data_IF_263893981229
#
_entry.id   IF_263893981229
#
_cell.length_a   1.000
_cell.length_b   1.000
_cell.length_c   1.000
_cell.angle_alpha   90.00
_cell.angle_beta   90.00
_cell.angle_gamma   90.00
#
_symmetry.space_group_name_H-M   'P 1'
#
loop_
_entity.id
_entity.type
_entity.pdbx_description
1 polymer ?
#
# COMPACT_ATOMS: atom_id res chain seq x y z
N UNK A 1 35.29 -6.28 -13.45
CA UNK A 1 34.20 -5.60 -11.89
C UNK A 1 33.09 -5.72 -12.89
N UNK A 2 32.51 -7.28 -12.91
CA UNK A 2 31.07 -7.42 -13.48
C UNK A 2 29.62 -6.28 -12.98
N UNK A 3 28.83 -6.13 -13.30
CA UNK A 3 27.87 -5.60 -12.98
C UNK A 3 27.47 -6.17 -12.62
N UNK A 4 26.26 -6.35 -11.17
CA UNK A 4 25.51 -7.27 -10.81
C UNK A 4 24.57 -7.51 -11.33
N UNK A 5 24.14 -8.64 -11.69
CA UNK A 5 23.35 -9.81 -12.18
C UNK A 5 21.62 -9.58 -11.09
N UNK A 6 20.94 -8.95 -12.31
CA UNK A 6 19.62 -8.71 -11.65
C UNK A 6 19.02 -10.22 -11.56
N UNK A 7 18.81 -10.43 -10.34
CA UNK A 7 17.75 -12.00 -9.76
C UNK A 7 16.32 -11.65 -10.04
N UNK A 8 16.14 -11.26 -11.06
CA UNK A 8 14.52 -11.07 -11.16
C UNK A 8 13.61 -12.60 -11.98
N UNK A 9 12.90 -12.77 -10.45
CA UNK A 9 12.55 -14.16 -10.14
C UNK A 9 11.29 -13.47 -11.51
N UNK A 10 10.59 -14.89 -12.36
CA UNK A 10 9.82 -14.39 -13.26
C UNK A 10 8.37 -14.04 -12.80
N UNK A 11 8.19 -14.38 -11.80
CA UNK A 11 7.02 -14.19 -10.95
C UNK A 11 7.03 -12.14 -10.21
N UNK A 12 8.54 -11.83 -10.35
CA UNK A 12 8.30 -10.21 -10.04
C UNK A 12 8.34 -9.46 -11.28
N UNK A 13 8.84 -10.51 -12.65
CA UNK A 13 8.65 -9.65 -13.96
C UNK A 13 7.02 -9.52 -13.77
N UNK A 14 6.12 -10.39 -13.58
CA UNK A 14 4.72 -10.48 -14.34
C UNK A 14 4.23 -9.09 -13.48
N UNK A 15 4.58 -8.82 -12.13
CA UNK A 15 3.78 -8.07 -10.79
C UNK A 15 4.36 -6.69 -11.45
N UNK A 16 5.34 -6.26 -11.84
CA UNK A 16 6.04 -5.40 -12.53
C UNK A 16 5.22 -4.72 -13.73
N UNK A 17 4.57 -5.73 -14.34
CA UNK A 17 4.60 -5.10 -15.43
C UNK A 17 2.80 -4.75 -15.28
N UNK A 18 2.12 -5.58 -14.18
CA UNK A 18 0.88 -5.46 -13.67
C UNK A 18 0.76 -3.91 -13.45
N UNK A 19 1.49 -3.74 -12.51
CA UNK A 19 1.99 -2.52 -12.28
C UNK A 19 2.01 -1.25 -13.31
N UNK A 20 2.87 -1.40 -13.82
CA UNK A 20 3.10 -0.58 -15.33
C UNK A 20 1.58 -0.21 -15.93
N UNK A 21 0.80 -1.19 -16.25
CA UNK A 21 -0.37 -1.50 -17.17
C UNK A 21 -1.58 -0.16 -15.82
N UNK A 22 -1.19 -0.82 -14.49
CA UNK A 22 -2.36 0.18 -13.55
C UNK A 22 -2.08 1.26 -13.54
N UNK A 23 -0.73 1.37 -12.98
CA UNK A 23 -0.36 3.18 -12.95
C UNK A 23 -1.04 4.03 -14.60
N UNK A 24 -0.50 3.02 -15.86
CA UNK A 24 -0.82 4.06 -16.96
C UNK A 24 -2.81 4.13 -17.00
N UNK A 25 -3.26 3.00 -16.54
CA UNK A 25 -4.39 2.94 -17.15
C UNK A 25 -5.41 4.25 -16.13
N UNK A 26 -4.75 3.68 -14.68
CA UNK A 26 -4.78 5.15 -13.75
C UNK A 26 -5.26 6.69 -13.94
N UNK A 27 -4.03 6.89 -14.66
CA UNK A 27 -3.17 7.92 -15.65
C UNK A 27 -4.35 8.51 -16.41
N UNK A 28 -4.16 7.68 -17.47
CA UNK A 28 -4.91 7.54 -18.01
C UNK A 28 -6.83 8.41 -18.32
N UNK A 29 -7.50 7.13 -17.26
CA UNK A 29 -8.58 7.48 -16.84
C UNK A 29 -9.05 8.55 -15.92
N UNK A 30 -7.83 9.60 -15.33
CA UNK A 30 -7.89 10.59 -14.80
C UNK A 30 -7.56 12.06 -15.73
N UNK A 31 -6.89 11.89 -17.01
CA UNK A 31 -6.96 12.67 -17.74
C UNK A 31 -5.28 13.26 -17.65
N UNK A 32 -4.49 12.81 -16.58
CA UNK A 32 -3.00 13.18 -16.30
C UNK A 32 -2.10 12.64 -17.66
N UNK A 33 -1.58 14.29 -18.20
CA UNK A 33 -0.16 13.96 -18.91
C UNK A 33 0.71 13.16 -17.84
N UNK A 34 1.99 12.46 -18.28
CA UNK A 34 3.33 12.64 -17.68
C UNK A 34 3.76 13.59 -16.95
N UNK A 35 3.82 14.83 -17.47
CA UNK A 35 3.91 16.00 -16.94
C UNK A 35 3.08 16.43 -15.18
N UNK A 36 1.38 16.50 -15.87
CA UNK A 36 0.91 16.67 -14.73
C UNK A 36 0.55 15.73 -13.23
N UNK A 37 1.11 14.04 -13.46
CA UNK A 37 1.13 13.06 -13.25
C UNK A 37 2.45 13.59 -12.54
N UNK A 38 3.90 14.09 -12.71
CA UNK A 38 4.87 14.27 -12.44
C UNK A 38 5.05 14.91 -10.87
N UNK A 39 4.03 16.36 -11.40
CA UNK A 39 4.09 17.17 -10.63
C UNK A 39 3.46 17.18 -9.75
N UNK A 40 2.25 16.01 -9.51
CA UNK A 40 0.94 15.95 -8.37
C UNK A 40 2.22 15.01 -7.22
N UNK A 41 2.85 13.94 -8.05
CA UNK A 41 3.34 13.16 -6.87
C UNK A 41 4.63 13.08 -6.67
N UNK A 42 5.72 14.34 -7.21
CA UNK A 42 6.91 14.34 -7.07
C UNK A 42 7.83 13.27 -7.32
N UNK A 43 7.16 12.50 -8.34
CA UNK A 43 8.15 11.62 -9.29
C UNK A 43 8.24 12.03 -10.82
N UNK A 44 10.16 12.22 -10.94
CA UNK A 44 10.08 12.22 -12.30
C UNK A 44 9.96 11.62 -13.68
N UNK A 45 9.03 12.69 -14.61
CA UNK A 45 8.34 12.72 -15.79
C UNK A 45 9.33 11.26 -16.36
N UNK A 46 10.37 11.10 -16.55
CA UNK A 46 11.49 10.10 -17.29
C UNK A 46 11.06 8.85 -15.95
N UNK A 47 11.07 8.96 -14.94
CA UNK A 47 10.71 7.78 -13.90
C UNK A 47 9.56 7.17 -14.32
N UNK A 48 8.38 8.07 -14.15
CA UNK A 48 6.92 7.67 -14.67
C UNK A 48 6.90 6.43 -15.83
N UNK A 49 7.65 7.25 -16.93
CA UNK A 49 7.57 6.99 -18.15
C UNK A 49 8.18 5.51 -18.38
N UNK A 50 9.62 4.88 -17.79
CA UNK A 50 9.77 3.74 -17.35
C UNK A 50 9.35 2.89 -16.83
N UNK A 51 8.89 3.42 -15.50
CA UNK A 51 7.27 2.40 -14.88
C UNK A 51 6.43 2.18 -15.76
N UNK A 52 5.78 2.74 -16.18
CA UNK A 52 4.74 2.60 -17.47
C UNK A 52 4.94 1.97 -18.47
N UNK A 53 6.58 1.61 -18.64
CA UNK A 53 6.87 0.70 -19.81
C UNK A 53 7.20 -0.89 -19.55
N UNK A 54 7.35 -0.80 -18.04
CA UNK A 54 8.20 -1.90 -17.29
C UNK A 54 9.61 -1.95 -17.30
N UNK A 55 9.91 -0.90 -17.71
CA UNK A 55 11.27 -0.81 -17.85
C UNK A 55 12.33 -0.49 -16.66
N UNK A 56 11.42 -0.47 -15.70
CA UNK A 56 11.67 0.06 -13.93
C UNK A 56 11.56 -1.19 -13.00
N UNK A 57 11.52 -0.91 -12.16
CA UNK A 57 11.12 -1.73 -10.93
C UNK A 57 10.85 -0.42 -10.01
N UNK A 58 9.84 0.24 -9.54
CA UNK A 58 9.94 0.99 -8.92
C UNK A 58 9.93 0.58 -7.21
N UNK A 59 10.47 1.25 -6.09
CA UNK A 59 10.54 0.92 -4.82
C UNK A 59 8.64 1.73 -4.43
N UNK A 60 8.98 0.61 -3.26
CA UNK A 60 7.48 1.53 -2.16
C UNK A 60 7.04 2.13 -2.09
N UNK A 61 8.33 3.30 -1.74
CA UNK A 61 7.81 4.83 -1.75
C UNK A 61 7.62 5.62 -3.01
N UNK A 62 8.58 5.07 -3.98
CA UNK A 62 7.76 5.43 -5.35
C UNK A 62 6.45 5.21 -5.81
N UNK A 63 6.07 3.94 -5.72
CA UNK A 63 4.96 3.71 -5.97
C UNK A 63 3.75 4.15 -4.78
N UNK A 64 4.25 4.35 -3.26
CA UNK A 64 3.45 5.19 -2.90
C UNK A 64 2.83 6.48 -3.43
N UNK A 65 3.88 7.64 -3.63
CA UNK A 65 3.72 8.64 -4.28
C UNK A 65 3.23 8.76 -5.71
N UNK A 66 3.07 7.71 -6.38
CA UNK A 66 2.38 7.50 -7.35
C UNK A 66 0.74 7.40 -7.42
N UNK A 67 0.62 6.32 -6.24
CA UNK A 67 -0.45 6.18 -5.90
C UNK A 67 -1.14 7.55 -4.62
N UNK A 68 -0.70 8.49 -4.59
CA UNK A 68 -1.17 9.45 -3.59
C UNK A 68 -1.68 10.46 -5.50
N UNK A 69 -0.62 10.70 -6.10
CA UNK A 69 -0.64 11.60 -6.86
C UNK A 69 -1.57 11.52 -8.50
N UNK A 70 -2.11 10.14 -7.95
CA UNK A 70 -3.70 9.10 -8.66
C UNK A 70 -4.65 9.50 -8.11
N UNK A 71 -4.77 9.96 -6.44
CA UNK A 71 -5.55 9.69 -5.73
C UNK A 71 -6.15 8.38 -5.43
N UNK A 72 -5.55 7.32 -4.88
CA UNK A 72 -6.09 5.71 -4.61
C UNK A 72 -4.73 5.58 -3.53
N UNK A 73 -5.07 3.94 -3.55
CA UNK A 73 -4.17 3.71 -2.75
C UNK A 73 -3.08 2.85 -2.93
N UNK A 74 -2.01 2.98 -2.33
CA UNK A 74 -1.04 2.14 -2.71
C UNK A 74 -0.78 0.55 -3.09
N UNK A 75 -2.07 0.11 -2.35
CA UNK A 75 -2.39 -1.14 -2.57
C UNK A 75 -3.67 -1.49 -3.80
N UNK A 76 -3.98 -0.39 -4.12
CA UNK A 76 -4.91 -0.10 -5.55
C UNK A 76 -3.96 -0.34 -6.38
N UNK A 77 -2.54 -0.09 -6.80
CA UNK A 77 -1.76 -0.42 -7.80
C UNK A 77 -1.63 -1.58 -8.01
N UNK A 78 -1.74 -2.65 -7.23
CA UNK A 78 -1.39 -3.83 -7.67
C UNK A 78 -2.65 -4.64 -8.23
N UNK A 79 -3.75 -4.21 -7.69
CA UNK A 79 -5.08 -4.73 -8.23
C UNK A 79 -4.85 -4.79 -9.51
N UNK A 80 -4.75 -5.47 -10.39
CA UNK A 80 -4.72 -5.86 -11.82
C UNK A 80 -5.32 -7.37 -11.86
N UNK A 81 -6.39 -7.43 -12.10
CA UNK A 81 -7.28 -8.25 -12.88
C UNK A 81 -7.15 -8.10 -14.37
N UNK A 82 -6.89 -9.76 -14.70
CA UNK A 82 -6.62 -9.51 -16.08
C UNK A 82 -7.98 -8.30 -16.67
N UNK A 83 -7.91 -7.87 -17.70
CA UNK A 83 -9.03 -6.84 -18.12
C UNK A 83 -10.39 -7.58 -18.63
N UNK A 84 -9.94 -9.13 -18.69
CA UNK A 84 -11.43 -10.20 -19.43
C UNK A 84 -11.74 -11.36 -18.80
N UNK A 85 -11.61 -11.48 -17.37
CA UNK A 85 -11.86 -11.90 -16.01
C UNK A 85 -12.85 -11.53 -15.45
N UNK A 86 -13.27 -12.21 -15.37
CA UNK A 86 -14.79 -11.83 -14.31
C UNK A 86 -14.17 -12.11 -13.07
N UNK A 87 -14.71 -10.94 -12.07
CA UNK A 87 -14.31 -10.77 -10.74
C UNK A 87 -14.20 -12.00 -10.30
N UNK A 88 -13.66 -12.68 -9.51
CA UNK A 88 -13.90 -14.09 -8.92
C UNK A 88 -14.10 -13.59 -7.28
N UNK A 89 -15.04 -13.63 -6.37
CA UNK A 89 -14.64 -14.10 -4.57
C UNK A 89 -13.90 -14.26 -3.97
N UNK A 90 -13.06 -15.38 -4.65
CA UNK A 90 -12.36 -16.61 -3.71
C UNK A 90 -10.56 -15.88 -4.45
N UNK A 91 -9.90 -15.79 -4.17
CA UNK A 91 -8.55 -15.84 -4.44
C UNK A 91 -7.81 -17.03 -3.90
N UNK A 92 -7.19 -17.98 -4.56
CA UNK A 92 -6.60 -19.13 -3.92
C UNK A 92 -4.81 -18.54 -3.59
N UNK A 93 -3.85 -19.04 -2.92
CA UNK A 93 -2.87 -18.47 -2.05
C UNK A 93 -2.00 -18.74 -3.65
N UNK A 94 -1.60 -19.67 -4.37
CA UNK A 94 -0.88 -19.71 -5.47
C UNK A 94 -0.97 -18.53 -6.43
N UNK A 95 -2.72 -17.94 -6.56
CA UNK A 95 -2.84 -16.95 -7.33
C UNK A 95 -2.89 -15.37 -6.65
N UNK A 96 -2.36 -15.15 -5.22
CA UNK A 96 -2.16 -14.00 -4.89
C UNK A 96 -0.64 -13.37 -5.28
N UNK A 97 -1.09 -12.38 -5.87
CA UNK A 97 0.20 -11.85 -6.75
C UNK A 97 1.38 -11.08 -5.09
N UNK A 98 2.52 -11.59 -5.07
CA UNK A 98 3.29 -11.15 -4.15
C UNK A 98 4.44 -10.21 -5.49
N UNK A 99 4.92 -8.87 -4.37
CA UNK A 99 5.75 -8.00 -4.87
C UNK A 99 6.68 -7.64 -4.19
N UNK A 100 8.34 -7.55 -4.37
CA UNK A 100 9.89 -7.61 -3.24
C UNK A 100 9.55 -5.82 -3.77
N UNK A 101 10.21 -5.16 -2.65
CA UNK A 101 10.42 -3.79 -2.71
C UNK A 101 11.88 -3.79 -2.74
N UNK A 102 12.50 -3.71 -3.72
CA UNK A 102 13.98 -3.84 -4.87
C UNK A 102 14.87 -2.90 -3.41
N UNK A 103 14.30 -1.73 -2.94
CA UNK A 103 14.76 -0.88 -1.42
C UNK A 103 14.96 -1.65 -0.03
N UNK A 104 14.32 -2.13 0.40
CA UNK A 104 14.37 -2.83 1.04
C UNK A 104 14.08 -4.21 1.47
N UNK A 105 13.72 -4.87 0.82
CA UNK A 105 13.65 -5.81 0.34
C UNK A 105 12.29 -6.47 1.01
N UNK A 106 11.57 -5.81 1.66
CA UNK A 106 10.03 -6.29 1.99
C UNK A 106 9.15 -6.58 1.25
N UNK A 107 8.28 -7.93 1.12
CA UNK A 107 7.29 -8.66 0.63
C UNK A 107 6.26 -8.44 0.94
N UNK A 108 5.26 -7.99 0.26
CA UNK A 108 3.98 -7.71 -0.04
C UNK A 108 3.53 -8.67 -0.51
N UNK A 109 2.16 -9.69 0.13
CA UNK A 109 1.59 -10.50 -0.73
C UNK A 109 -0.26 -9.55 -0.48
N UNK A 110 -1.21 -9.54 -2.02
CA UNK A 110 -2.29 -9.16 -2.08
C UNK A 110 -2.89 -10.25 -1.53
N UNK A 111 -3.84 -10.55 -0.48
CA UNK A 111 -4.72 -11.35 0.19
C UNK A 111 -6.15 -11.48 -0.91
N UNK A 112 -6.68 -9.90 -0.79
CA UNK A 112 -7.78 -9.88 -1.15
C UNK A 112 -7.83 -9.83 -2.61
N UNK A 113 -9.10 -10.62 -3.26
CA UNK A 113 -9.60 -11.35 -4.35
C UNK A 113 -9.38 -9.89 -5.68
N UNK A 114 -8.38 -10.08 -6.47
CA UNK A 114 -8.38 -8.91 -7.71
C UNK A 114 -9.56 -8.92 -8.61
N UNK A 115 -9.85 -7.01 -8.89
CA UNK A 115 -11.29 -6.81 -9.10
C UNK A 115 -12.47 -7.08 -8.26
N UNK A 116 -12.44 -7.48 -7.22
CA UNK A 116 -13.87 -7.85 -6.78
C UNK A 116 -14.22 -6.66 -6.15
N UNK A 117 -15.26 -6.23 -6.34
CA UNK A 117 -16.20 -4.55 -5.24
C UNK A 117 -15.65 -5.14 -3.91
N UNK A 118 -15.13 -4.49 -3.49
CA UNK A 118 -14.44 -4.22 -1.87
C UNK A 118 -14.06 -3.03 -1.57
N UNK A 119 -14.72 -2.40 -0.29
CA UNK A 119 -13.60 -1.23 0.07
C UNK A 119 -12.68 -1.29 1.18
N UNK A 120 -12.38 -2.84 1.41
CA UNK A 120 -11.67 -3.15 2.06
C UNK A 120 -10.15 -4.46 1.07
N UNK A 121 -9.00 -4.06 1.59
CA UNK A 121 -8.06 -4.42 0.99
C UNK A 121 -7.04 -5.09 2.25
N UNK A 122 -6.35 -6.48 2.08
CA UNK A 122 -5.82 -7.11 3.22
C UNK A 122 -4.68 -7.41 1.87
N UNK A 123 -3.41 -7.24 2.88
CA UNK A 123 -1.91 -7.26 2.23
C UNK A 123 -1.54 -8.19 3.65
N UNK A 124 -0.81 -9.02 3.04
CA UNK A 124 0.15 -9.93 3.91
C UNK A 124 1.88 -9.21 3.76
N UNK A 125 2.58 -8.59 4.61
CA UNK A 125 4.16 -8.26 4.40
C UNK A 125 5.22 -9.52 4.83
N UNK A 126 5.88 -9.62 4.84
CA UNK A 126 6.94 -10.22 5.24
C UNK A 126 8.48 -9.00 5.71
N UNK A 127 8.95 -8.02 6.53
CA UNK A 127 8.83 -7.43 6.70
C UNK A 127 10.57 -7.76 7.39
N UNK A 128 11.86 -7.33 6.43
CA UNK A 128 13.27 -8.39 6.74
C UNK A 128 13.72 -7.19 7.90
N UNK A 129 14.46 -8.13 8.53
CA UNK A 129 15.56 -7.84 10.02
C UNK A 129 16.20 -6.08 9.68
N UNK A 130 15.92 -5.48 10.25
CA UNK A 130 16.98 -4.11 10.22
C UNK A 130 16.70 -3.30 9.16
N UNK A 131 14.93 -4.23 8.58
CA UNK A 131 14.80 -3.36 7.66
C UNK A 131 14.09 -1.83 7.88
N UNK A 132 14.06 -1.09 7.22
CA UNK A 132 13.13 0.41 7.08
C UNK A 132 12.42 1.04 5.79
N UNK A 133 11.33 1.63 6.28
CA UNK A 133 10.97 2.15 4.77
C UNK A 133 9.85 3.52 5.53
N UNK A 134 10.47 4.70 4.76
CA UNK A 134 9.73 5.44 5.47
C UNK A 134 9.00 5.97 4.00
N UNK A 135 7.28 6.48 4.61
CA UNK A 135 6.60 7.38 3.78
C UNK A 135 6.68 8.49 3.86
N UNK A 136 6.23 9.56 2.89
CA UNK A 136 6.47 10.81 3.37
C UNK A 136 4.72 11.64 3.43
N UNK A 137 3.97 12.08 4.17
CA UNK A 137 2.35 12.93 4.15
C UNK A 137 2.37 12.80 2.82
N UNK A 138 1.70 12.03 2.35
CA UNK A 138 0.99 12.48 0.34
C UNK A 138 -0.44 13.11 0.96
N UNK A 139 -0.43 14.12 0.32
CA UNK A 139 -2.05 14.76 0.39
C UNK A 139 -2.99 13.93 -0.55
N UNK A 140 -3.48 13.12 -0.03
CA UNK A 140 -4.61 11.95 -0.72
C UNK A 140 -5.77 13.00 -0.27
N UNK A 141 -6.52 12.67 -1.51
CA UNK A 141 -8.02 13.37 -1.74
C UNK A 141 -8.89 12.48 -1.07
N UNK A 142 -8.18 11.25 -0.52
CA UNK A 142 -9.45 10.77 -0.16
C UNK A 142 -8.96 9.40 1.08
N UNK A 143 -9.78 9.85 2.62
CA UNK A 143 -9.06 9.35 3.58
C UNK A 143 -8.91 8.02 3.57
N UNK A 144 -8.15 7.41 3.93
CA UNK A 144 -7.35 5.87 4.01
C UNK A 144 -6.82 5.77 5.27
N UNK A 145 -7.67 4.61 5.61
CA UNK A 145 -8.19 3.99 7.12
C UNK A 145 -7.13 2.78 7.00
N UNK A 146 -5.90 2.85 7.64
CA UNK A 146 -4.96 1.11 8.39
C UNK A 146 -5.03 0.72 9.27
N UNK A 147 -5.11 -0.68 9.66
CA UNK A 147 -4.96 -1.42 10.50
C UNK A 147 -3.67 -2.23 9.68
N UNK A 148 -2.76 -2.86 11.41
CA UNK A 148 -1.74 -3.07 11.24
C UNK A 148 -2.09 -4.23 11.95
N UNK A 149 -2.19 -5.40 12.05
CA UNK A 149 -1.84 -6.84 13.18
C UNK A 149 -0.71 -7.59 12.70
N UNK A 150 -0.01 -7.32 13.54
CA UNK A 150 1.22 -7.94 13.81
C UNK A 150 0.86 -9.55 14.04
N UNK A 151 0.78 -10.59 13.35
CA UNK A 151 1.08 -12.02 13.00
C UNK A 151 2.54 -12.58 14.09
N UNK A 152 3.29 -12.09 14.21
CA UNK A 152 4.73 -12.57 13.91
C UNK A 152 6.02 -11.72 14.18
N UNK A 153 6.48 -11.10 14.90
CA UNK A 153 8.05 -10.68 15.29
C UNK A 153 7.43 -8.91 15.99
N UNK A 154 8.57 -8.02 15.43
CA UNK A 154 8.05 -6.83 15.88
C UNK A 154 8.81 -6.13 14.67
N UNK A 155 7.46 -5.07 14.93
CA UNK A 155 7.37 -3.98 14.01
C UNK A 155 7.76 -2.58 14.93
N UNK A 156 8.41 -1.72 14.46
CA UNK A 156 8.27 0.21 15.04
C UNK A 156 7.21 0.57 14.07
N UNK A 157 6.04 1.22 14.06
CA UNK A 157 5.51 2.05 13.26
C UNK A 157 5.77 3.69 14.03
N UNK A 158 6.42 4.59 13.21
CA UNK A 158 5.88 5.91 13.97
C UNK A 158 5.32 6.79 13.12
N UNK A 159 4.02 7.13 13.64
CA UNK A 159 3.35 8.14 13.09
C UNK A 159 3.01 9.41 13.04
N UNK A 160 3.39 9.94 12.27
CA UNK A 160 3.99 11.68 13.10
C UNK A 160 5.38 11.47 13.65
N UNK A 161 5.04 12.11 15.17
CA UNK A 161 5.79 12.00 16.16
C UNK A 161 5.97 10.81 17.06
N UNK A 162 4.88 10.20 16.94
CA UNK A 162 4.57 8.74 17.86
C UNK A 162 4.90 7.92 17.46
N UNK A 163 5.83 6.89 17.93
CA UNK A 163 6.91 5.27 17.87
C UNK A 163 5.65 4.66 18.97
N UNK A 164 5.35 3.59 17.51
CA UNK A 164 4.32 2.65 18.16
C UNK A 164 5.34 1.36 18.40
N UNK A 165 5.79 0.25 19.20
CA UNK A 165 6.64 -0.48 19.07
C UNK A 165 5.43 -1.52 19.20
N UNK A 166 5.24 -2.63 18.17
CA UNK A 166 4.13 -3.70 18.28
C UNK A 166 4.70 -5.19 17.89
N UNK A 167 4.12 -5.92 18.83
CA UNK A 167 5.10 -7.19 19.11
C UNK A 167 3.97 -8.40 18.91
N UNK A 168 4.11 -9.75 18.39
CA UNK A 168 2.66 -10.53 18.44
C UNK A 168 1.15 -10.07 18.98
N UNK A 169 0.48 -10.30 18.03
CA UNK A 169 -0.63 -10.12 18.55
C UNK A 169 -1.24 -8.79 18.70
N UNK A 170 0.02 -7.31 18.57
CA UNK A 170 -0.32 -6.12 18.42
C UNK A 170 -1.60 -5.97 17.38
N UNK A 171 -2.23 -5.19 17.48
CA UNK A 171 -3.16 -4.23 16.42
C UNK A 171 -2.41 -2.32 16.52
N UNK A 172 -2.95 -1.87 15.57
CA UNK A 172 -2.72 -0.59 15.50
C UNK A 172 -3.49 0.16 14.42
N UNK A 173 -4.44 0.83 14.53
CA UNK A 173 -5.22 1.48 13.55
C UNK A 173 -4.50 2.81 13.40
N UNK A 174 -4.48 3.35 11.99
CA UNK A 174 -4.13 4.96 11.89
C UNK A 174 -5.27 5.24 10.33
N UNK A 175 -4.63 6.52 10.42
CA UNK A 175 -5.51 7.08 9.34
C UNK A 175 -3.66 7.78 8.35
N UNK A 176 -3.97 7.16 7.12
CA UNK A 176 -2.56 7.98 6.22
C UNK A 176 -2.52 9.41 5.78
N UNK A 177 -2.69 10.38 6.86
CA UNK A 177 -2.17 11.93 6.66
C UNK A 177 -1.21 12.47 7.31
N UNK A 178 -0.44 11.91 7.50
CA UNK A 178 0.80 11.97 8.14
C UNK A 178 1.82 10.94 7.73
N UNK A 179 3.45 11.50 8.16
CA UNK A 179 4.57 10.96 7.70
C UNK A 179 4.19 9.37 8.41
N UNK A 180 4.73 8.23 7.76
CA UNK A 180 4.61 7.09 8.36
C UNK A 180 5.81 6.50 8.08
N UNK A 181 6.60 5.47 8.84
CA UNK A 181 7.80 5.03 8.89
C UNK A 181 7.69 3.45 9.71
N UNK A 182 7.78 2.33 8.86
CA UNK A 182 7.82 1.25 8.87
C UNK A 182 9.55 0.72 9.68
N UNK A 183 9.86 0.38 10.47
CA UNK A 183 11.32 -0.12 10.68
C UNK A 183 11.08 -1.52 12.06
N UNK A 184 11.71 -2.76 11.78
CA UNK A 184 12.13 -4.03 12.46
C UNK A 184 13.50 -3.28 12.89
N UNK A 185 13.63 -3.58 14.46
CA UNK A 185 14.73 -3.15 14.82
C UNK A 185 15.72 -4.66 15.44
N UNK A 186 15.05 -5.47 15.32
CA UNK A 186 15.39 -7.40 15.55
C UNK A 186 16.18 -7.69 13.98
N UNK A 187 17.22 -8.95 14.53
CA UNK A 187 17.96 -9.67 13.56
C UNK A 187 16.87 -10.68 12.72
N UNK A 188 15.10 -10.81 13.44
CA UNK A 188 14.29 -11.64 12.39
C UNK A 188 13.29 -10.89 11.99
N UNK A 189 12.59 -11.22 10.52
CA UNK A 189 11.76 -10.71 9.75
C UNK A 189 10.33 -10.68 10.71
N UNK A 190 9.53 -9.98 10.43
CA UNK A 190 8.19 -9.94 11.03
C UNK A 190 7.26 -10.16 9.82
N UNK A 191 6.35 -10.47 10.24
CA UNK A 191 5.04 -11.05 9.64
C UNK A 191 4.22 -10.15 10.32
N UNK A 192 3.33 -9.43 9.07
CA UNK A 192 1.94 -8.75 9.69
C UNK A 192 0.76 -8.66 8.58
N UNK A 193 -0.32 -8.43 8.44
CA UNK A 193 -1.66 -8.12 8.28
C UNK A 193 -1.69 -6.69 8.17
N UNK A 194 -1.58 -5.86 7.05
CA UNK A 194 -2.06 -5.22 6.66
C UNK A 194 -4.10 -4.75 5.95
N UNK A 195 -4.61 -4.23 6.66
CA UNK A 195 -6.24 -3.73 6.90
C UNK A 195 -6.15 -2.46 5.76
N UNK A 196 -6.76 -2.20 4.72
CA UNK A 196 -7.02 -1.26 4.46
C UNK A 196 -8.49 -1.24 4.00
N UNK A 197 -9.05 0.20 4.39
CA UNK A 197 -10.37 0.69 3.90
C UNK A 197 -10.44 2.08 3.01
N UNK A 198 -10.73 2.24 1.89
CA UNK A 198 -10.49 3.38 1.03
C UNK A 198 -11.77 3.92 1.42
N UNK A 199 -12.59 4.75 2.29
CA UNK A 199 -13.49 5.12 2.45
C UNK A 199 -14.31 6.74 2.43
N UNK A 200 -15.61 7.16 1.57
CA UNK A 200 -16.09 8.11 1.77
C UNK A 200 -16.13 8.66 3.08
N UNK A 201 -15.74 9.89 3.95
CA UNK A 201 -16.26 9.93 5.13
C UNK A 201 -16.99 10.39 5.70
N UNK A 202 -18.12 9.56 5.05
CA UNK A 202 -19.33 9.87 5.71
C UNK A 202 -20.44 8.43 5.85
N UNK A 203 -19.36 7.52 6.10
CA UNK A 203 -19.74 6.57 6.83
C UNK A 203 -19.82 6.03 8.02
N UNK A 204 -18.66 6.66 9.26
CA UNK A 204 -18.61 6.83 10.89
C UNK A 204 -19.49 7.91 11.42
N UNK A 205 -20.88 7.48 11.57
CA UNK A 205 -21.87 8.59 12.07
C UNK A 205 -21.13 8.01 13.99
N UNK A 206 -20.22 8.45 14.53
CA UNK A 206 -20.73 8.17 16.13
C UNK A 206 -21.48 8.15 16.74
N UNK A 207 -22.27 6.96 17.61
CA UNK A 207 -23.56 7.31 18.00
C UNK A 207 -22.96 8.15 18.91
N UNK A 208 -24.19 9.53 19.12
CA UNK A 208 -24.42 10.69 20.09
C UNK A 208 -24.36 9.89 21.84
N UNK A 209 -23.37 10.62 22.37
CA UNK A 209 -23.74 10.88 23.69
C UNK A 209 -24.87 11.66 24.45
N UNK A 210 -26.02 10.24 24.36
CA UNK A 210 -27.30 10.89 24.77
C UNK A 210 -27.16 11.13 26.05
N UNK A 211 -26.99 12.52 26.50
CA UNK A 211 -27.11 13.48 27.92
C UNK A 211 -28.32 12.65 28.30
N UNK A 212 -28.60 12.07 28.64
CA UNK A 212 -30.56 11.79 29.79
C UNK A 212 -30.08 12.94 30.98
N UNK A 213 -30.79 13.61 30.26
CA UNK A 213 -31.20 15.51 31.39
C UNK A 213 -32.40 14.50 31.93
N UNK A 214 -31.98 13.81 33.27
CA UNK A 214 -32.81 13.37 34.36
C UNK A 214 -33.18 15.31 34.76
N UNK A 215 -34.91 15.83 34.81
CA UNK A 215 -35.87 16.31 35.25
C UNK A 215 -36.37 15.83 36.72
N UNK A 216 -35.94 16.23 37.83
CA UNK A 216 -36.73 16.05 39.32
C UNK A 216 -38.21 16.20 38.85
N UNK A 217 -39.10 16.35 39.19
CA UNK A 217 -40.20 16.45 39.59
C UNK A 217 -40.97 15.75 40.67
#
# INVERSE_FOLDING_TARGET
MEPPVSTDTPADTDVNERIARRVRALRATRGHTLDALAARSGVSRSMISLIERGAASPTAVVLDKLAAGLGVSLASLFDGAPEDAPAQPLARRAQQAQWRDPASGYVRRNLSPPGWPSPIQLVEVTFPACARVAYEAAGRESAVHQQIWVIRGRVDVTLGDQVHALRDGDCLAMRLDQPLVFSNPTSRPAHYVVVLCEGHAAAFIRPGNTSSSQQEL
#
